data_IF_087142595200
#
_entry.id   IF_087142595200
#
_cell.length_a   1.000
_cell.length_b   1.000
_cell.length_c   1.000
_cell.angle_alpha   90.00
_cell.angle_beta   90.00
_cell.angle_gamma   90.00
#
_symmetry.space_group_name_H-M   'P 1'
#
loop_
_entity.id
_entity.type
_entity.pdbx_description
1 polymer ?
#
# COMPACT_ATOMS: atom_id res chain seq x y z
N UNK A 1 -26.51 20.11 25.40
CA UNK A 1 -26.10 21.57 24.82
C UNK A 1 -26.99 21.16 23.18
N UNK A 2 -27.97 22.40 23.10
CA UNK A 2 -28.55 22.34 21.46
C UNK A 2 -27.53 22.50 20.56
N UNK A 3 -27.31 21.29 19.83
CA UNK A 3 -26.50 21.92 18.49
C UNK A 3 -26.89 23.31 17.72
N UNK A 4 -26.39 24.00 17.32
CA UNK A 4 -26.89 25.38 16.96
C UNK A 4 -26.42 25.30 15.52
N UNK A 5 -25.66 24.75 14.96
CA UNK A 5 -24.83 24.51 13.77
C UNK A 5 -24.46 22.85 13.27
N UNK A 6 -24.31 21.69 12.55
CA UNK A 6 -23.84 21.06 11.85
C UNK A 6 -24.88 19.75 12.58
N UNK A 7 -24.05 18.52 12.46
CA UNK A 7 -24.90 17.42 12.56
C UNK A 7 -24.39 16.43 13.60
N UNK A 8 -24.97 16.07 14.35
CA UNK A 8 -24.40 14.99 15.57
C UNK A 8 -23.41 14.13 15.64
N UNK A 9 -22.23 14.55 16.28
CA UNK A 9 -21.26 12.98 15.72
C UNK A 9 -21.71 11.53 16.35
N UNK A 10 -21.62 10.35 15.21
CA UNK A 10 -22.12 9.37 15.06
C UNK A 10 -22.92 9.38 14.72
N UNK A 11 -24.18 10.42 14.14
CA UNK A 11 -25.53 10.42 13.24
C UNK A 11 -25.10 9.04 12.02
N UNK A 12 -25.94 9.16 11.63
CA UNK A 12 -26.21 7.88 10.04
C UNK A 12 -26.21 9.09 9.28
N UNK A 13 -26.47 10.11 8.97
CA UNK A 13 -26.33 10.53 7.62
C UNK A 13 -25.15 11.96 8.01
N UNK A 14 -24.43 12.55 9.17
CA UNK A 14 -23.46 13.07 9.13
C UNK A 14 -22.41 13.00 8.15
N UNK A 15 -21.95 11.61 7.72
CA UNK A 15 -21.00 11.37 6.93
C UNK A 15 -21.06 11.97 5.48
N UNK A 16 -22.30 11.50 4.96
CA UNK A 16 -22.93 11.93 3.75
C UNK A 16 -23.38 13.05 3.68
N UNK A 17 -23.48 13.93 4.90
CA UNK A 17 -24.00 15.58 4.54
C UNK A 17 -22.79 15.86 4.48
N UNK A 18 -21.39 15.43 5.15
CA UNK A 18 -20.25 16.11 5.03
C UNK A 18 -19.41 15.73 3.39
N UNK A 19 -19.68 14.53 3.04
CA UNK A 19 -19.53 14.32 1.78
C UNK A 19 -19.99 15.44 1.09
N UNK A 20 -21.17 15.66 0.63
CA UNK A 20 -22.03 16.42 -0.28
C UNK A 20 -20.93 17.51 0.27
N UNK A 21 -21.31 18.10 0.95
CA UNK A 21 -20.64 19.58 1.35
C UNK A 21 -19.36 19.64 0.67
N UNK A 22 -18.47 18.91 0.99
CA UNK A 22 -16.82 19.10 0.55
C UNK A 22 -16.76 18.58 -0.55
N UNK A 23 -17.60 18.14 -1.18
CA UNK A 23 -17.90 17.52 -2.82
C UNK A 23 -17.08 18.57 -3.89
N UNK A 24 -17.56 20.16 -3.39
CA UNK A 24 -17.86 21.62 -4.34
C UNK A 24 -15.93 21.59 -4.02
N UNK A 25 -15.31 21.10 -2.92
CA UNK A 25 -13.78 21.60 -2.95
C UNK A 25 -13.20 21.39 -4.20
N UNK A 26 -13.26 20.15 -4.90
CA UNK A 26 -12.51 20.17 -6.00
C UNK A 26 -12.47 21.19 -7.32
N UNK A 27 -13.75 22.05 -7.25
CA UNK A 27 -13.74 23.01 -8.33
C UNK A 27 -13.11 23.96 -7.84
N UNK A 28 -12.66 24.16 -7.13
CA UNK A 28 -12.02 25.63 -6.10
C UNK A 28 -11.09 26.23 -7.05
N UNK A 29 -10.48 25.11 -7.50
CA UNK A 29 -9.07 25.20 -8.73
C UNK A 29 -8.94 24.09 -9.49
N UNK A 30 -8.50 24.51 -10.76
CA UNK A 30 -8.01 23.73 -11.73
C UNK A 30 -6.47 23.52 -12.15
N UNK A 31 -6.21 24.37 -11.02
CA UNK A 31 -4.28 24.12 -10.86
C UNK A 31 -4.11 22.98 -10.28
N UNK A 32 -4.62 22.31 -9.60
CA UNK A 32 -4.60 21.20 -8.71
C UNK A 32 -4.97 19.87 -8.81
N UNK A 33 -4.93 18.58 -9.01
CA UNK A 33 -5.95 17.14 -8.94
C UNK A 33 -6.07 17.00 -7.22
N UNK A 34 -7.06 16.83 -6.69
CA UNK A 34 -7.52 16.55 -5.66
C UNK A 34 -7.82 15.37 -4.98
N UNK A 35 -7.42 15.29 -3.96
CA UNK A 35 -7.57 13.35 -3.49
C UNK A 35 -8.17 13.86 -2.30
N UNK A 36 -9.72 13.72 -2.03
CA UNK A 36 -10.51 14.25 -0.37
C UNK A 36 -10.35 12.56 -0.26
N UNK A 37 -10.61 12.19 1.54
CA UNK A 37 -11.21 11.43 2.09
C UNK A 37 -11.38 11.93 3.35
N UNK A 38 -12.78 12.15 3.38
CA UNK A 38 -13.46 12.67 4.74
C UNK A 38 -13.12 14.08 4.47
N UNK A 39 -12.07 14.68 5.40
CA UNK A 39 -11.91 16.37 6.40
C UNK A 39 -10.66 15.86 5.42
N UNK A 40 -9.72 15.11 5.58
CA UNK A 40 -8.51 14.80 4.75
C UNK A 40 -8.56 15.35 3.13
N UNK A 41 -7.58 16.83 2.90
CA UNK A 41 -8.18 17.05 1.54
C UNK A 41 -6.36 17.26 1.01
N UNK A 42 -6.21 16.84 -0.09
CA UNK A 42 -4.80 16.49 -0.44
C UNK A 42 -4.85 17.20 -2.40
N UNK A 43 -3.99 17.79 -2.27
CA UNK A 43 -3.57 19.02 -3.64
C UNK A 43 -2.05 18.37 -4.49
N UNK A 44 -2.56 18.13 -5.29
CA UNK A 44 -1.13 17.36 -6.49
C UNK A 44 -1.24 18.46 -7.31
N UNK A 45 -0.04 18.57 -7.31
CA UNK A 45 0.77 19.56 -8.43
C UNK A 45 1.59 19.45 -8.93
N UNK A 46 1.79 19.69 -10.31
CA UNK A 46 3.15 18.97 -10.85
C UNK A 46 3.40 19.93 -12.83
N UNK A 47 4.63 20.10 -13.22
CA UNK A 47 4.75 20.90 -13.79
C UNK A 47 6.23 20.77 -14.43
N UNK A 48 6.97 20.82 -15.23
CA UNK A 48 8.22 20.49 -15.82
C UNK A 48 9.46 21.38 -15.24
N UNK A 49 8.57 22.31 -14.97
CA UNK A 49 9.91 23.87 -14.44
C UNK A 49 9.37 23.64 -12.70
N UNK A 50 10.53 23.97 -11.68
CA UNK A 50 10.46 23.92 -10.74
C UNK A 50 9.52 24.87 -10.05
N UNK A 51 10.19 26.23 -10.48
CA UNK A 51 9.81 27.30 -9.54
C UNK A 51 7.81 27.90 -10.36
N UNK A 52 8.13 26.91 -11.61
CA UNK A 52 6.51 27.34 -11.68
C UNK A 52 5.55 26.44 -10.91
N UNK A 53 5.85 25.07 -10.58
CA UNK A 53 5.13 24.69 -9.52
C UNK A 53 5.47 25.23 -7.75
N UNK A 54 6.03 25.83 -7.48
CA UNK A 54 5.47 26.63 -6.36
C UNK A 54 4.72 27.61 -6.62
N UNK A 55 4.85 28.68 -8.07
CA UNK A 55 3.85 29.58 -7.87
C UNK A 55 2.63 29.13 -8.45
N UNK A 56 2.30 27.78 -9.00
CA UNK A 56 1.02 26.88 -9.28
C UNK A 56 0.27 27.06 -7.87
N UNK A 57 1.18 26.39 -7.04
CA UNK A 57 0.83 26.17 -5.59
C UNK A 57 0.45 26.66 -4.63
N UNK A 58 0.88 28.14 -4.82
CA UNK A 58 0.64 29.44 -3.85
C UNK A 58 -0.86 30.19 -4.15
N UNK A 59 -1.04 29.72 -5.98
CA UNK A 59 -1.85 30.24 -6.92
C UNK A 59 -3.57 29.58 -5.95
N UNK A 60 -3.01 27.96 -6.14
CA UNK A 60 -4.02 27.14 -5.98
C UNK A 60 -4.31 27.25 -4.32
N UNK A 61 -3.32 27.13 -3.56
CA UNK A 61 -3.79 27.10 -2.35
C UNK A 61 -4.70 28.77 -1.74
N UNK A 62 -4.44 29.56 -2.22
CA UNK A 62 -5.13 30.90 -2.79
C UNK A 62 -6.44 30.91 -2.77
N UNK A 63 -6.46 29.95 -3.58
CA UNK A 63 -8.23 29.74 -4.51
C UNK A 63 -8.88 28.77 -3.49
N UNK A 64 -8.57 27.72 -2.85
CA UNK A 64 -8.58 26.79 -2.28
C UNK A 64 -9.05 27.59 -0.37
N UNK A 65 -8.25 28.55 -0.01
CA UNK A 65 -8.49 29.54 1.17
C UNK A 65 -9.94 30.49 0.80
N UNK A 66 -9.72 31.18 -0.41
CA UNK A 66 -11.38 31.47 -0.39
C UNK A 66 -12.34 30.52 -0.37
N UNK A 67 -11.96 29.87 -1.27
CA UNK A 67 -13.10 28.50 -1.03
C UNK A 67 -13.55 27.97 0.36
N UNK A 68 -12.62 28.00 1.34
CA UNK A 68 -13.02 27.52 2.82
C UNK A 68 -13.53 28.46 3.33
N UNK A 69 -12.82 30.02 3.20
CA UNK A 69 -13.55 31.35 3.92
C UNK A 69 -15.30 31.44 3.12
N UNK A 70 -15.26 30.84 2.23
CA UNK A 70 -16.62 31.15 1.32
C UNK A 70 -17.72 30.68 2.62
N UNK A 71 -17.39 29.62 2.72
CA UNK A 71 -18.25 27.78 3.25
C UNK A 71 -17.85 27.76 4.39
N UNK A 72 -17.52 29.10 5.41
CA UNK A 72 -17.07 28.78 6.70
C UNK A 72 -16.25 27.56 7.33
N UNK A 73 -15.58 27.12 6.41
CA UNK A 73 -14.48 25.42 6.80
C UNK A 73 -13.38 26.14 7.15
N UNK A 74 -13.01 26.11 8.41
CA UNK A 74 -11.60 26.40 9.43
C UNK A 74 -10.75 25.11 9.13
N UNK A 75 -9.90 25.63 8.34
CA UNK A 75 -8.71 25.23 7.96
C UNK A 75 -7.00 24.82 9.44
N UNK A 76 -7.19 24.18 9.65
CA UNK A 76 -6.05 23.66 10.76
C UNK A 76 -4.40 23.82 9.86
N UNK A 77 -4.19 25.14 10.17
CA UNK A 77 -3.11 25.65 9.57
C UNK A 77 -1.65 24.42 10.27
N UNK A 78 -1.80 23.94 11.16
CA UNK A 78 -0.67 22.97 12.70
C UNK A 78 -0.75 21.61 11.75
N UNK A 79 -1.80 21.12 10.96
CA UNK A 79 -1.69 19.88 10.19
C UNK A 79 -1.53 20.19 8.62
N UNK A 80 -1.41 21.24 8.30
CA UNK A 80 -1.14 21.47 6.89
C UNK A 80 0.51 21.38 6.28
N UNK A 81 0.75 20.66 5.20
CA UNK A 81 2.42 20.51 5.44
C UNK A 81 2.31 19.98 3.84
N UNK A 82 3.81 20.28 3.03
CA UNK A 82 3.71 19.64 1.49
C UNK A 82 4.64 19.10 1.62
N UNK A 83 5.04 18.33 0.63
CA UNK A 83 6.05 17.05 0.10
C UNK A 83 6.59 17.79 -1.31
N UNK A 84 7.61 17.98 -1.58
CA UNK A 84 8.30 17.70 -2.87
C UNK A 84 8.94 16.58 -2.95
N UNK A 85 8.49 15.90 -4.34
CA UNK A 85 9.05 14.67 -4.24
C UNK A 85 10.22 14.57 -5.26
N UNK A 86 11.32 14.42 -4.74
CA UNK A 86 12.78 14.36 -5.69
C UNK A 86 12.90 15.79 -5.76
N UNK A 87 13.76 16.47 -4.77
CA UNK A 87 14.01 17.42 -4.73
C UNK A 87 15.31 17.73 -5.37
N UNK A 88 15.83 18.62 -5.60
CA UNK A 88 17.09 18.80 -5.63
C UNK A 88 18.24 18.83 -4.90
N UNK A 89 19.31 18.44 -4.47
CA UNK A 89 20.26 18.70 -3.79
C UNK A 89 20.62 19.66 -2.79
N UNK A 90 20.64 20.54 -4.04
CA UNK A 90 21.36 21.98 -4.21
C UNK A 90 20.53 22.68 -3.90
N UNK A 91 19.13 22.76 -3.81
CA UNK A 91 18.10 23.79 -3.79
C UNK A 91 17.48 24.00 -2.73
N UNK A 92 17.07 24.94 -1.83
CA UNK A 92 16.31 25.20 -0.98
C UNK A 92 15.26 25.00 -1.68
N UNK A 93 13.80 24.55 -0.32
CA UNK A 93 12.50 24.39 -0.50
C UNK A 93 12.00 25.89 -0.55
N UNK A 94 11.11 26.30 -1.58
CA UNK A 94 10.54 27.44 -1.88
C UNK A 94 9.55 27.45 -0.69
N UNK A 95 9.22 28.51 -0.07
CA UNK A 95 8.22 28.81 1.00
C UNK A 95 6.44 29.04 0.13
N UNK A 96 5.87 28.33 0.65
CA UNK A 96 4.27 27.72 0.60
C UNK A 96 3.67 28.61 1.66
N UNK A 97 2.66 29.69 1.38
CA UNK A 97 1.69 30.41 2.55
C UNK A 97 0.52 30.31 2.18
N UNK A 98 -0.41 30.20 2.83
CA UNK A 98 -1.70 30.74 2.63
C UNK A 98 -2.06 32.71 2.88
N UNK A 99 -2.95 33.10 2.17
CA UNK A 99 -3.15 34.53 1.51
C UNK A 99 -3.25 35.08 3.16
N UNK A 100 -3.06 34.75 4.53
CA UNK A 100 -3.35 34.85 5.81
C UNK A 100 -1.93 34.86 6.33
N UNK A 101 -1.06 34.69 5.33
CA UNK A 101 0.54 34.78 5.55
C UNK A 101 1.15 33.41 6.44
N UNK A 102 0.02 32.52 7.37
CA UNK A 102 0.38 31.11 7.71
C UNK A 102 1.70 30.23 6.90
N UNK A 103 2.34 29.66 7.16
CA UNK A 103 3.21 29.00 6.43
C UNK A 103 2.93 27.94 6.48
N UNK A 104 2.90 26.65 5.34
CA UNK A 104 3.01 25.78 4.96
C UNK A 104 4.33 24.71 5.25
N UNK A 105 4.73 24.38 6.15
CA UNK A 105 5.97 23.38 6.37
C UNK A 105 5.98 22.70 5.13
N UNK A 106 7.24 22.26 4.53
CA UNK A 106 7.81 21.17 3.38
C UNK A 106 8.76 20.15 4.35
N UNK A 107 7.82 18.99 4.21
CA UNK A 107 8.08 17.90 4.99
C UNK A 107 8.93 16.74 4.63
N UNK A 108 10.05 16.43 5.00
CA UNK A 108 10.50 15.14 4.05
C UNK A 108 9.38 13.82 4.22
N UNK A 109 8.46 13.68 5.23
CA UNK A 109 7.99 12.67 5.08
C UNK A 109 6.44 13.13 5.79
N UNK A 110 4.68 12.64 5.52
CA UNK A 110 4.08 12.89 6.10
C UNK A 110 3.25 11.81 6.22
N UNK A 111 2.25 11.44 6.92
CA UNK A 111 1.04 10.05 6.93
C UNK A 111 0.26 10.53 6.20
N UNK A 112 -0.05 9.63 5.11
CA UNK A 112 -1.65 9.67 4.64
C UNK A 112 -2.11 8.14 4.43
N UNK A 113 -3.52 8.68 4.71
CA UNK A 113 -4.00 7.73 4.98
C UNK A 113 -3.63 6.53 5.53
N UNK A 114 -3.00 6.66 6.91
CA UNK A 114 -2.26 5.42 7.85
C UNK A 114 -0.93 5.07 7.17
N UNK A 115 -0.41 5.70 5.71
CA UNK A 115 0.79 4.97 5.38
C UNK A 115 1.77 6.45 5.33
N UNK A 116 2.95 6.29 5.50
CA UNK A 116 4.12 7.00 5.96
C UNK A 116 4.66 7.36 4.21
N UNK A 117 4.28 8.26 3.43
CA UNK A 117 4.41 8.79 2.17
C UNK A 117 5.95 9.69 2.33
N UNK A 118 7.57 9.09 1.55
CA UNK A 118 8.49 10.34 1.52
C UNK A 118 8.82 10.89 0.25
N UNK A 119 9.49 12.03 0.60
CA UNK A 119 9.95 12.30 -0.57
C UNK A 119 10.96 11.70 -1.75
N UNK A 120 11.17 10.64 -1.20
CA UNK A 120 12.14 9.80 -2.33
C UNK A 120 10.75 8.85 -2.54
N UNK A 121 9.94 8.40 -2.14
CA UNK A 121 9.14 7.73 -2.60
C UNK A 121 9.62 6.11 -2.60
N UNK A 122 10.57 5.72 -1.53
CA UNK A 122 11.32 4.58 -1.02
C UNK A 122 10.71 3.71 -0.60
N UNK A 123 9.74 4.14 0.70
CA UNK A 123 9.05 3.69 1.50
C UNK A 123 9.74 2.65 2.96
N UNK A 124 10.63 3.58 3.03
CA UNK A 124 11.69 2.83 4.27
C UNK A 124 11.24 3.66 5.36
N UNK A 125 10.52 4.65 5.58
CA UNK A 125 9.65 4.84 6.55
C UNK A 125 8.47 4.48 6.58
N UNK A 126 7.67 3.77 5.77
CA UNK A 126 6.29 3.05 5.75
C UNK A 126 6.95 1.53 6.82
N UNK A 127 8.09 0.89 6.12
CA UNK A 127 8.57 -0.15 6.34
C UNK A 127 8.89 -0.17 7.71
N UNK A 128 9.82 0.50 8.34
CA UNK A 128 10.35 1.04 9.65
C UNK A 128 8.76 1.39 10.30
N UNK A 129 7.99 1.72 10.19
CA UNK A 129 6.49 1.83 11.44
C UNK A 129 5.72 0.86 11.01
N UNK A 130 5.65 0.17 10.26
CA UNK A 130 4.98 -1.29 9.71
C UNK A 130 5.83 -2.25 10.67
N UNK A 131 7.18 -2.19 10.62
CA UNK A 131 8.15 -3.03 11.70
C UNK A 131 7.81 -2.97 13.08
N UNK A 132 8.03 -1.70 13.71
CA UNK A 132 7.46 -1.40 15.14
C UNK A 132 6.26 -1.93 15.12
N UNK A 133 4.83 -1.39 14.91
CA UNK A 133 3.52 -2.29 14.84
C UNK A 133 3.35 -3.63 15.20
N UNK A 134 4.53 -4.71 13.92
CA UNK A 134 4.50 -6.04 13.97
C UNK A 134 5.37 -6.22 14.78
N UNK A 135 6.35 -5.73 15.34
CA UNK A 135 7.07 -6.40 16.40
C UNK A 135 6.18 -6.30 17.98
N UNK A 136 6.04 -4.86 18.28
CA UNK A 136 4.72 -4.97 19.68
C UNK A 136 3.67 -6.04 19.62
N UNK A 137 3.35 -6.26 18.32
CA UNK A 137 1.69 -6.90 18.28
C UNK A 137 2.39 -8.72 18.34
N UNK A 138 3.87 -9.08 17.68
CA UNK A 138 4.42 -10.55 17.63
C UNK A 138 4.84 -10.78 19.56
N UNK A 139 5.56 -9.32 20.27
CA UNK A 139 5.34 -9.24 21.30
C UNK A 139 4.64 -9.87 22.43
N UNK A 140 3.11 -8.97 22.22
CA UNK A 140 1.62 -9.51 22.69
C UNK A 140 1.45 -10.40 22.56
N UNK A 141 2.08 -11.57 21.09
CA UNK A 141 1.27 -12.70 21.02
C UNK A 141 2.13 -13.78 21.65
N UNK A 142 3.49 -13.35 21.98
CA UNK A 142 4.43 -13.94 22.56
C UNK A 142 3.96 -13.97 24.15
N UNK A 143 3.38 -13.00 24.97
CA UNK A 143 3.02 -12.74 25.95
C UNK A 143 1.81 -13.80 26.26
N UNK A 144 0.78 -14.33 25.48
CA UNK A 144 0.12 -14.80 25.57
C UNK A 144 0.19 -16.91 25.27
N UNK A 145 1.08 -16.87 24.91
CA UNK A 145 1.14 -18.11 24.21
C UNK A 145 1.41 -19.20 24.99
N UNK A 146 1.62 -18.97 26.75
CA UNK A 146 1.79 -19.54 27.26
C UNK A 146 -0.06 -20.24 27.88
N UNK A 147 -0.56 -18.89 27.85
CA UNK A 147 -2.31 -18.89 28.45
C UNK A 147 -3.58 -19.29 27.50
N UNK A 148 -3.03 -19.82 26.44
CA UNK A 148 -4.12 -19.96 25.12
C UNK A 148 -3.48 -21.27 24.35
N UNK A 149 -4.66 -21.62 23.78
CA UNK A 149 -4.58 -23.13 22.79
C UNK A 149 -3.75 -22.20 21.62
N UNK A 150 -3.21 -23.25 20.54
CA UNK A 150 -2.36 -22.92 19.52
C UNK A 150 -4.04 -22.33 18.21
N UNK A 151 -4.92 -22.76 18.61
CA UNK A 151 -5.88 -22.22 17.41
C UNK A 151 -6.25 -20.81 17.81
N UNK A 152 -6.06 -20.28 19.13
CA UNK A 152 -6.35 -19.03 19.58
C UNK A 152 -5.26 -18.26 18.90
N UNK A 153 -3.86 -18.64 19.12
CA UNK A 153 -2.44 -17.69 19.04
C UNK A 153 -2.98 -17.37 17.61
N UNK A 154 -3.66 -18.70 16.53
CA UNK A 154 -3.76 -18.55 15.00
C UNK A 154 -4.77 -17.82 14.87
N UNK A 155 -6.01 -17.46 15.72
CA UNK A 155 -6.99 -16.09 15.06
C UNK A 155 -6.08 -14.59 16.19
N UNK A 156 -5.80 -14.92 16.73
CA UNK A 156 -4.83 -13.42 17.22
C UNK A 156 -3.48 -13.28 16.35
N UNK A 157 -3.16 -13.73 15.55
CA UNK A 157 -1.92 -13.48 14.47
C UNK A 157 -2.69 -13.04 13.58
N UNK A 158 -4.11 -13.24 12.94
CA UNK A 158 -5.14 -12.78 11.61
C UNK A 158 -5.27 -11.24 12.52
N UNK A 159 -5.93 -11.44 13.58
CA UNK A 159 -6.46 -10.35 13.82
C UNK A 159 -5.31 -9.21 14.46
N UNK A 160 -4.15 -9.18 14.90
CA UNK A 160 -3.33 -8.26 15.78
C UNK A 160 -2.02 -7.94 14.46
N UNK A 161 -1.90 -8.96 14.14
CA UNK A 161 -0.53 -9.19 13.60
C UNK A 161 -0.60 -9.00 12.13
N UNK A 162 -0.86 -10.07 11.17
CA UNK A 162 -1.63 -9.60 10.09
C UNK A 162 -1.65 -8.64 9.38
N UNK A 163 -2.74 -7.67 9.71
CA UNK A 163 -3.19 -6.57 9.43
C UNK A 163 -2.03 -5.32 9.10
N UNK A 164 -0.94 -5.35 10.28
CA UNK A 164 0.07 -4.48 9.85
C UNK A 164 0.90 -4.85 8.56
N UNK A 165 0.80 -6.38 7.99
CA UNK A 165 1.60 -6.36 6.97
C UNK A 165 0.58 -6.28 5.91
N UNK A 166 -0.69 -6.33 5.70
CA UNK A 166 -1.54 -6.07 4.40
C UNK A 166 -2.28 -4.69 4.24
N UNK A 167 -2.03 -4.24 5.37
CA UNK A 167 -2.58 -2.43 5.00
C UNK A 167 -1.88 -1.84 3.90
N UNK A 168 -2.91 -1.37 3.22
CA UNK A 168 -2.05 -1.09 1.84
C UNK A 168 -0.98 -1.28 1.10
N UNK A 169 -0.77 -2.76 1.52
CA UNK A 169 0.62 -3.69 0.83
C UNK A 169 0.93 -3.36 -0.55
N UNK A 170 -0.19 -3.51 -1.70
CA UNK A 170 -0.16 -3.40 -2.83
C UNK A 170 1.08 -1.98 -3.30
N UNK A 171 0.48 -0.78 -2.59
CA UNK A 171 1.29 0.59 -2.67
C UNK A 171 3.10 0.67 -1.90
N UNK A 172 3.12 0.20 -0.90
CA UNK A 172 4.47 0.25 -0.09
C UNK A 172 5.11 -0.88 -0.77
N UNK A 173 4.86 -2.10 -0.92
CA UNK A 173 5.23 -3.22 -0.86
C UNK A 173 6.35 -3.72 -1.99
N UNK A 174 6.04 -2.69 -3.21
CA UNK A 174 6.94 -3.07 -4.32
C UNK A 174 8.23 -3.07 -4.54
N UNK A 175 8.47 -2.44 -3.71
CA UNK A 175 10.22 -3.15 -3.23
C UNK A 175 10.60 -4.07 -2.63
N UNK A 176 9.69 -5.68 -2.58
CA UNK A 176 9.78 -6.76 -1.51
C UNK A 176 10.83 -7.29 -1.27
N UNK A 177 12.04 -6.89 -2.96
CA UNK A 177 13.06 -7.35 -2.32
C UNK A 177 14.33 -7.01 -1.32
N UNK A 178 14.07 -5.92 -1.09
CA UNK A 178 14.86 -5.02 -0.07
C UNK A 178 15.13 -5.63 1.43
N UNK A 179 16.35 -5.47 1.88
CA UNK A 179 16.54 -5.80 3.16
C UNK A 179 15.95 -5.51 4.52
N UNK A 180 15.20 -3.92 4.06
CA UNK A 180 14.30 -4.00 4.96
C UNK A 180 12.97 -4.51 4.82
N UNK A 181 12.37 -5.26 3.68
CA UNK A 181 11.41 -6.07 3.52
C UNK A 181 11.91 -7.63 4.18
N UNK A 182 12.91 -7.90 4.38
CA UNK A 182 13.37 -8.78 4.69
C UNK A 182 12.92 -9.34 6.18
N UNK A 183 13.30 -7.75 6.90
CA UNK A 183 13.21 -7.68 8.42
C UNK A 183 12.01 -7.88 8.75
N UNK A 184 10.79 -7.34 7.98
CA UNK A 184 9.18 -7.69 8.31
C UNK A 184 9.00 -9.84 8.27
N UNK A 185 9.80 -10.03 7.21
CA UNK A 185 10.02 -11.61 7.19
C UNK A 185 10.43 -12.28 8.38
N UNK A 186 11.81 -11.69 9.03
CA UNK A 186 11.93 -12.19 10.00
C UNK A 186 11.04 -12.40 11.16
N UNK A 187 10.44 -11.25 11.50
CA UNK A 187 8.94 -10.77 12.59
C UNK A 187 8.01 -12.27 12.33
N UNK A 188 7.76 -12.41 10.53
CA UNK A 188 6.54 -13.07 10.52
C UNK A 188 7.39 -14.63 10.41
N UNK A 189 8.65 -15.11 10.72
CA UNK A 189 8.70 -16.18 11.31
C UNK A 189 8.77 -16.33 12.94
N UNK A 190 9.13 -15.26 13.72
CA UNK A 190 9.03 -15.50 15.09
C UNK A 190 7.82 -15.72 15.63
N UNK A 191 6.19 -14.51 15.35
CA UNK A 191 5.24 -15.25 14.91
C UNK A 191 4.72 -16.43 14.70
N UNK A 192 5.56 -16.99 13.68
CA UNK A 192 4.91 -18.27 13.26
C UNK A 192 5.37 -19.46 13.56
N UNK A 193 6.63 -18.77 14.60
CA UNK A 193 7.20 -20.43 15.68
C UNK A 193 6.47 -20.15 16.74
N UNK A 194 6.08 -18.65 17.34
CA UNK A 194 4.94 -18.56 18.58
C UNK A 194 3.52 -19.83 18.08
N UNK A 195 3.00 -19.43 17.27
CA UNK A 195 1.61 -20.02 17.15
C UNK A 195 1.91 -21.71 16.77
N UNK A 196 2.93 -21.87 16.41
CA UNK A 196 3.59 -23.95 16.35
C UNK A 196 4.28 -23.92 17.78
N UNK A 197 4.54 -23.38 18.52
CA UNK A 197 5.09 -23.68 19.84
C UNK A 197 6.57 -24.11 19.32
N UNK A 198 6.70 -23.96 18.57
CA UNK A 198 8.78 -23.65 18.20
C UNK A 198 9.65 -22.71 18.42
N UNK A 199 9.11 -22.10 19.59
CA UNK A 199 10.44 -21.01 19.97
C UNK A 199 11.59 -21.22 20.84
N UNK A 200 11.69 -22.39 21.16
CA UNK A 200 13.18 -23.36 21.65
C UNK A 200 14.29 -23.30 20.41
N UNK A 201 14.77 -23.61 20.89
CA UNK A 201 16.46 -24.18 20.08
C UNK A 201 16.71 -25.46 20.00
N UNK A 202 16.90 -26.02 19.99
CA UNK A 202 17.48 -27.74 19.26
C UNK A 202 18.85 -27.31 18.84
N UNK A 203 19.81 -27.80 19.40
CA UNK A 203 21.30 -27.84 18.84
C UNK A 203 21.43 -26.22 18.80
N UNK A 204 21.19 -25.97 19.69
CA UNK A 204 21.75 -24.25 19.59
C UNK A 204 21.03 -23.44 18.48
N UNK A 205 19.98 -24.58 17.55
CA UNK A 205 19.64 -23.44 16.08
C UNK A 205 17.63 -23.47 16.24
N UNK A 206 17.26 -22.74 15.84
CA UNK A 206 16.20 -22.91 15.81
C UNK A 206 15.42 -23.60 14.23
N UNK A 207 14.28 -24.02 14.58
CA UNK A 207 13.74 -24.93 13.48
C UNK A 207 13.50 -23.90 12.43
N UNK A 208 13.75 -24.70 10.96
CA UNK A 208 13.48 -24.10 9.79
C UNK A 208 11.99 -23.86 9.89
N UNK A 209 11.60 -22.73 9.43
CA UNK A 209 9.95 -22.04 9.37
C UNK A 209 9.36 -22.13 8.12
N UNK A 210 10.09 -23.20 7.28
CA UNK A 210 9.25 -23.53 5.83
C UNK A 210 8.21 -24.37 6.51
N UNK A 211 8.30 -25.57 7.27
CA UNK A 211 7.24 -26.36 7.53
C UNK A 211 6.28 -25.60 8.36
N UNK A 212 6.62 -25.00 9.04
CA UNK A 212 5.83 -24.29 10.16
C UNK A 212 4.46 -23.78 9.20
N UNK A 213 5.00 -22.74 8.06
CA UNK A 213 4.19 -21.50 7.27
C UNK A 213 3.00 -22.80 6.67
N UNK A 214 3.97 -24.14 6.12
CA UNK A 214 3.24 -25.11 5.73
C UNK A 214 2.21 -25.74 6.50
N UNK A 215 2.21 -26.38 7.71
CA UNK A 215 1.13 -26.47 8.54
C UNK A 215 0.14 -25.31 9.07
N UNK A 216 0.55 -24.03 8.82
CA UNK A 216 -0.47 -23.51 9.57
C UNK A 216 -1.01 -22.80 8.71
N UNK A 217 -0.60 -22.80 7.14
CA UNK A 217 -1.21 -22.43 5.57
C UNK A 217 -1.55 -21.11 5.73
N UNK A 218 -0.15 -20.31 6.78
CA UNK A 218 -0.12 -18.69 6.64
C UNK A 218 0.79 -18.29 5.05
N UNK A 219 0.58 -17.62 4.55
CA UNK A 219 1.40 -17.35 3.38
C UNK A 219 2.47 -16.16 3.28
N UNK A 220 3.77 -16.33 3.52
CA UNK A 220 4.89 -15.62 3.54
C UNK A 220 4.37 -14.58 3.33
N UNK A 221 5.13 -13.23 3.93
CA UNK A 221 4.85 -11.84 3.53
C UNK A 221 5.04 -11.56 2.15
N UNK A 222 5.69 -12.26 1.62
CA UNK A 222 6.02 -12.03 0.08
C UNK A 222 4.81 -12.16 -1.07
N UNK A 223 5.08 -13.35 -0.70
CA UNK A 223 3.47 -14.54 -1.45
C UNK A 223 2.14 -13.60 -0.45
N UNK A 224 1.95 -12.46 0.39
CA UNK A 224 0.68 -11.94 0.91
C UNK A 224 1.17 -10.71 -0.33
N UNK A 225 2.43 -9.67 -0.50
CA UNK A 225 2.57 -8.95 -1.74
C UNK A 225 1.61 -9.67 -3.00
N UNK A 226 1.86 -10.69 -3.30
CA UNK A 226 1.81 -11.29 -5.19
C UNK A 226 -0.39 -11.41 -4.05
N UNK A 227 0.02 -11.60 -3.73
CA UNK A 227 -1.67 -12.46 -3.33
C UNK A 227 -2.49 -10.74 -3.39
N UNK A 228 -2.37 -9.90 -2.39
CA UNK A 228 -3.20 -8.92 -2.20
C UNK A 228 -3.26 -8.06 -3.49
N UNK A 229 -1.95 -8.07 -4.34
CA UNK A 229 -1.54 -7.37 -5.78
C UNK A 229 -2.53 -7.51 -6.77
N UNK A 230 -2.42 -9.26 -7.22
CA UNK A 230 -3.15 -9.54 -8.00
C UNK A 230 -5.09 -9.54 -7.76
N UNK A 231 -5.25 -9.39 -6.35
CA UNK A 231 -6.61 -9.81 -6.18
C UNK A 231 -7.11 -8.79 -6.15
N UNK A 232 -6.27 -7.19 -5.92
CA UNK A 232 -6.83 -5.93 -6.05
C UNK A 232 -6.79 -5.35 -7.36
N UNK A 233 -5.87 -5.86 -8.16
CA UNK A 233 -6.05 -5.64 -9.51
C UNK A 233 -7.47 -6.28 -10.09
N UNK A 234 -7.06 -7.45 -9.82
CA UNK A 234 -8.61 -8.23 -10.71
C UNK A 234 -9.84 -7.37 -10.07
N UNK A 235 -9.91 -7.25 -8.93
CA UNK A 235 -11.12 -6.32 -8.31
C UNK A 235 -11.60 -4.78 -9.05
N UNK A 236 -10.19 -4.49 -9.48
CA UNK A 236 -10.07 -2.93 -10.29
C UNK A 236 -10.93 -3.21 -11.90
N UNK A 237 -9.90 -4.37 -12.50
CA UNK A 237 -10.18 -5.14 -13.87
C UNK A 237 -12.02 -5.01 -14.14
N UNK A 238 -12.58 -6.05 -13.13
CA UNK A 238 -14.11 -6.32 -12.59
C UNK A 238 -14.90 -5.40 -12.39
N UNK A 239 -14.66 -4.30 -11.61
CA UNK A 239 -15.37 -3.32 -11.27
C UNK A 239 -15.32 -2.85 -12.14
N UNK A 240 -14.03 -2.01 -13.10
CA UNK A 240 -13.88 -1.02 -13.63
C UNK A 240 -13.63 0.30 -12.52
N UNK A 241 -13.67 0.51 -11.59
CA UNK A 241 -13.61 1.21 -10.71
C UNK A 241 -12.01 1.38 -9.46
N UNK A 242 -11.03 2.36 -9.39
CA UNK A 242 -11.25 3.59 -10.02
C UNK A 242 -11.24 3.36 -11.32
N UNK A 243 -12.19 5.01 -11.88
CA UNK A 243 -11.65 4.52 -13.43
C UNK A 243 -9.89 5.40 -13.57
N UNK A 244 -9.47 5.28 -12.88
CA UNK A 244 -8.31 6.43 -13.11
C UNK A 244 -7.15 5.27 -12.67
N UNK A 245 -7.32 4.07 -12.58
CA UNK A 245 -6.42 3.33 -12.11
C UNK A 245 -6.57 1.40 -13.08
N UNK A 246 -8.04 1.76 -13.78
CA UNK A 246 -8.70 1.35 -14.68
C UNK A 246 -7.77 1.13 -15.81
N UNK A 247 -8.07 2.66 -16.13
CA UNK A 247 -7.54 3.35 -17.89
C UNK A 247 -6.14 2.85 -17.86
N UNK A 248 -5.53 2.22 -17.11
CA UNK A 248 -3.88 2.32 -16.97
C UNK A 248 -3.69 0.90 -17.43
N UNK A 249 -5.17 -0.11 -17.34
CA UNK A 249 -4.89 -1.52 -17.99
C UNK A 249 -4.81 -1.59 -19.21
N UNK A 250 -4.55 -1.68 -19.86
CA UNK A 250 -4.15 -1.97 -21.39
C UNK A 250 -4.22 -3.73 -21.84
N UNK A 251 -5.51 -4.28 -22.31
CA UNK A 251 -5.81 -5.58 -22.67
C UNK A 251 -5.14 -6.02 -24.35
N UNK A 252 -4.10 -6.76 -24.16
CA UNK A 252 -3.56 -7.14 -25.29
C UNK A 252 -4.67 -7.45 -26.63
N UNK A 253 -4.10 -7.44 -27.62
CA UNK A 253 -5.70 -7.07 -29.02
C UNK A 253 -5.33 -8.65 -29.01
N UNK A 254 -4.44 -9.63 -29.15
CA UNK A 254 -3.94 -10.69 -29.48
C UNK A 254 -3.48 -12.06 -28.46
N UNK A 255 -3.87 -11.74 -27.09
CA UNK A 255 -4.25 -12.49 -26.15
C UNK A 255 -4.74 -12.39 -25.03
N UNK A 256 -5.26 -13.10 -23.91
CA UNK A 256 -5.76 -13.04 -22.65
C UNK A 256 -5.00 -11.93 -21.85
N UNK A 257 -4.22 -11.59 -22.33
CA UNK A 257 -3.13 -11.10 -21.11
C UNK A 257 -3.07 -9.17 -21.16
N UNK A 258 -2.43 -8.74 -20.41
CA UNK A 258 -2.31 -7.16 -20.04
C UNK A 258 -0.89 -7.35 -20.81
N UNK A 259 -1.16 -5.74 -21.70
CA UNK A 259 0.29 -4.96 -21.83
C UNK A 259 0.77 -4.33 -20.54
N UNK A 260 2.40 -4.75 -20.40
CA UNK A 260 2.92 -4.67 -19.32
C UNK A 260 3.01 -3.31 -19.69
N UNK A 261 2.96 -1.84 -18.92
CA UNK A 261 3.52 -0.60 -19.01
C UNK A 261 5.03 -0.49 -19.28
N UNK A 262 5.56 0.44 -20.39
CA UNK A 262 7.30 0.41 -20.46
C UNK A 262 7.42 1.51 -20.00
N UNK A 263 8.84 1.95 -19.08
CA UNK A 263 8.90 3.22 -17.89
C UNK A 263 10.68 2.93 -18.54
N UNK A 264 10.92 4.03 -18.75
CA UNK A 264 12.69 4.64 -19.02
C UNK A 264 13.27 4.64 -17.54
N UNK A 265 12.45 4.77 -16.32
CA UNK A 265 13.06 4.77 -15.46
C UNK A 265 12.53 3.33 -14.44
N UNK A 266 13.72 2.47 -13.89
CA UNK A 266 13.79 1.72 -12.96
C UNK A 266 13.08 1.42 -11.67
N UNK A 267 12.64 2.78 -11.17
CA UNK A 267 11.89 3.19 -9.49
C UNK A 267 10.93 3.46 -10.57
N UNK A 268 10.45 3.85 -12.07
CA UNK A 268 8.78 3.77 -12.02
C UNK A 268 8.48 2.64 -12.40
N UNK A 269 8.66 1.52 -12.56
CA UNK A 269 8.74 0.23 -12.74
C UNK A 269 8.55 -0.63 -11.48
N UNK A 270 9.54 0.11 -10.59
CA UNK A 270 9.28 -0.76 -9.30
C UNK A 270 8.37 -0.29 -8.43
N UNK A 271 7.34 0.78 -8.81
CA UNK A 271 6.62 1.86 -7.80
C UNK A 271 4.99 1.42 -8.90
N UNK A 272 5.03 1.30 -9.79
CA UNK A 272 3.84 0.98 -10.73
C UNK A 272 2.96 -0.27 -9.60
N UNK A 273 1.81 0.22 -9.84
CA UNK A 273 1.20 -0.99 -9.30
C UNK A 273 0.49 -1.47 -10.42
N UNK A 274 0.44 -0.98 -11.50
CA UNK A 274 -0.51 -1.60 -13.02
C UNK A 274 1.29 -1.77 -13.90
N UNK A 275 2.15 -1.80 -13.81
CA UNK A 275 3.46 -2.88 -14.16
C UNK A 275 3.38 -4.18 -13.30
N UNK A 276 3.30 -4.39 -12.26
CA UNK A 276 3.59 -5.24 -11.04
C UNK A 276 2.34 -6.17 -11.04
N UNK A 277 1.06 -5.52 -11.05
CA UNK A 277 0.03 -6.79 -11.12
C UNK A 277 -0.06 -6.61 -12.65
N UNK A 278 0.24 -6.26 -13.54
CA UNK A 278 -0.02 -7.08 -14.78
C UNK A 278 0.92 -7.85 -15.45
N UNK A 279 1.98 -8.31 -14.75
CA UNK A 279 3.17 -9.03 -14.69
C UNK A 279 2.36 -10.04 -14.18
N UNK A 280 2.00 -10.21 -12.35
CA UNK A 280 1.83 -11.30 -11.63
C UNK A 280 0.07 -11.76 -12.56
N UNK A 281 -0.61 -11.14 -13.43
CA UNK A 281 -2.04 -11.65 -13.53
C UNK A 281 -1.18 -12.54 -14.71
N UNK A 282 -0.56 -11.66 -15.71
CA UNK A 282 -0.14 -12.38 -17.15
C UNK A 282 0.75 -14.12 -16.45
N UNK A 283 1.64 -13.80 -15.61
CA UNK A 283 2.09 -15.23 -14.76
C UNK A 283 1.20 -16.21 -14.65
N UNK A 284 -0.07 -15.81 -13.63
CA UNK A 284 -1.16 -16.42 -13.37
C UNK A 284 -1.90 -17.37 -14.25
N UNK A 285 -2.07 -16.15 -15.65
CA UNK A 285 -2.79 -17.24 -17.13
C UNK A 285 -1.59 -18.24 -17.52
N UNK A 286 -0.65 -18.23 -17.36
CA UNK A 286 0.49 -19.31 -17.70
C UNK A 286 0.57 -20.86 -16.50
N UNK A 287 -0.28 -20.27 -15.05
CA UNK A 287 -0.13 -21.55 -14.50
C UNK A 287 -1.54 -21.84 -14.25
N UNK A 288 -2.35 -21.67 -15.43
CA UNK A 288 -3.65 -22.02 -15.49
C UNK A 288 -5.10 -21.40 -14.54
N UNK A 289 -4.10 -20.26 -14.17
CA UNK A 289 -5.18 -19.36 -13.20
C UNK A 289 -5.52 -18.09 -13.51
N UNK A 290 -7.19 -18.01 -13.96
CA UNK A 290 -7.21 -17.10 -14.74
C UNK A 290 -8.34 -16.53 -14.32
N UNK A 291 -7.48 -15.16 -14.23
CA UNK A 291 -8.24 -14.17 -13.55
C UNK A 291 -9.64 -13.46 -14.73
N UNK A 292 -9.82 -13.33 -16.11
CA UNK A 292 -10.53 -13.20 -16.81
C UNK A 292 -12.11 -13.76 -16.43
N UNK A 293 -12.02 -15.38 -16.46
CA UNK A 293 -13.03 -16.10 -16.49
C UNK A 293 -13.78 -16.56 -14.83
N UNK A 294 -12.43 -16.20 -14.03
CA UNK A 294 -13.22 -16.44 -12.42
C UNK A 294 -14.12 -15.52 -11.80
N UNK A 295 -15.08 -15.96 -11.02
CA UNK A 295 -15.42 -14.78 -9.59
C UNK A 295 -14.16 -14.60 -8.97
N UNK A 296 -13.96 -13.68 -8.26
CA UNK A 296 -13.04 -12.78 -7.27
C UNK A 296 -12.99 -13.95 -5.92
N UNK A 297 -13.79 -14.50 -5.91
CA UNK A 297 -13.87 -15.41 -4.53
C UNK A 297 -13.42 -16.70 -5.18
N UNK A 298 -13.29 -17.66 -6.09
CA UNK A 298 -12.71 -18.66 -6.87
C UNK A 298 -11.20 -18.31 -7.06
N UNK A 299 -11.07 -16.62 -8.00
CA UNK A 299 -10.00 -16.31 -8.25
C UNK A 299 -9.11 -16.66 -6.88
N UNK A 300 -9.15 -15.85 -5.86
CA UNK A 300 -8.67 -15.66 -4.52
C UNK A 300 -8.66 -16.80 -3.83
N UNK A 301 -9.44 -18.02 -3.89
CA UNK A 301 -9.23 -19.36 -3.77
C UNK A 301 -8.31 -20.10 -4.27
N UNK A 302 -8.40 -20.28 -5.67
CA UNK A 302 -7.42 -21.06 -6.60
C UNK A 302 -5.55 -20.22 -6.63
N UNK A 303 -5.79 -18.86 -6.35
CA UNK A 303 -4.40 -18.37 -6.25
C UNK A 303 -3.49 -18.58 -4.89
N UNK A 304 -4.48 -18.14 -3.53
CA UNK A 304 -3.76 -18.82 -2.46
C UNK A 304 -3.64 -20.32 -2.33
N UNK A 305 -4.44 -21.44 -2.78
CA UNK A 305 -3.57 -22.93 -2.95
C UNK A 305 -2.71 -22.44 -3.70
N UNK A 306 -2.71 -22.28 -4.78
CA UNK A 306 -1.05 -22.30 -5.90
C UNK A 306 0.17 -21.46 -4.79
N UNK A 307 -0.06 -20.27 -4.01
CA UNK A 307 0.93 -19.42 -3.57
C UNK A 307 1.33 -20.90 -2.73
N UNK A 308 0.04 -21.36 -1.58
CA UNK A 308 0.61 -22.51 -0.54
C UNK A 308 1.63 -23.49 -1.16
N UNK A 309 1.18 -24.23 -2.09
CA UNK A 309 1.79 -25.34 -2.97
C UNK A 309 2.78 -25.10 -3.22
N UNK A 310 2.91 -23.49 -4.13
CA UNK A 310 4.33 -23.46 -4.57
C UNK A 310 5.42 -22.97 -3.36
N UNK A 311 5.23 -22.40 -2.19
CA UNK A 311 5.79 -22.17 -1.04
C UNK A 311 6.58 -22.67 -0.47
N UNK A 312 5.54 -24.06 -0.87
CA UNK A 312 5.94 -25.36 -0.02
C UNK A 312 7.03 -26.88 -1.07
N UNK A 313 6.96 -26.08 -2.25
CA UNK A 313 7.37 -27.19 -3.18
C UNK A 313 9.27 -26.85 -2.98
N UNK A 314 9.71 -27.82 -2.76
CA UNK A 314 11.29 -28.32 -2.39
C UNK A 314 12.31 -26.99 -2.89
N UNK A 315 12.73 -26.01 -2.47
CA UNK A 315 13.73 -24.97 -2.83
C UNK A 315 15.21 -25.55 -3.35
N UNK A 316 14.90 -27.39 -3.05
CA UNK A 316 16.04 -28.04 -3.43
C UNK A 316 16.24 -27.82 -4.97
N UNK A 317 15.65 -28.09 -5.46
CA UNK A 317 15.64 -28.18 -7.10
C UNK A 317 15.45 -26.85 -7.70
N UNK A 318 15.29 -25.63 -7.22
CA UNK A 318 15.33 -24.97 -8.55
C UNK A 318 15.62 -23.21 -7.70
N UNK A 319 16.92 -22.80 -7.51
CA UNK A 319 17.53 -21.86 -6.81
C UNK A 319 16.66 -20.43 -7.41
N UNK A 320 15.87 -19.95 -8.18
CA UNK A 320 15.05 -19.02 -8.71
C UNK A 320 13.78 -19.30 -7.96
N UNK A 321 13.88 -19.94 -7.03
CA UNK A 321 12.43 -19.85 -6.16
C UNK A 321 12.70 -19.10 -4.96
N UNK A 322 14.20 -18.49 -4.88
CA UNK A 322 14.08 -17.90 -2.83
C UNK A 322 13.78 -16.64 -2.89
N UNK A 323 13.22 -16.00 -2.25
CA UNK A 323 12.72 -14.54 -1.89
C UNK A 323 13.21 -13.73 -2.54
N UNK A 324 14.72 -13.64 -3.06
CA UNK A 324 15.71 -12.61 -3.36
C UNK A 324 16.10 -12.75 -5.50
N UNK A 325 15.61 -14.01 -5.67
CA UNK A 325 15.44 -14.11 -7.44
C UNK A 325 13.79 -14.70 -7.92
N UNK A 326 12.99 -13.46 -7.57
CA UNK A 326 11.84 -14.38 -8.21
C UNK A 326 12.26 -14.09 -9.22
N UNK A 327 12.79 -14.75 -10.23
CA UNK A 327 12.56 -14.93 -12.14
C UNK A 327 11.35 -15.49 -11.96
N UNK A 328 10.29 -15.17 -11.40
CA UNK A 328 8.95 -15.54 -12.10
C UNK A 328 8.96 -15.03 -13.54
N UNK A 329 9.67 -13.69 -13.87
CA UNK A 329 9.67 -13.00 -14.64
C UNK A 329 11.20 -13.07 -15.90
N UNK A 330 11.75 -14.42 -15.33
CA UNK A 330 12.88 -14.66 -16.42
C UNK A 330 12.36 -15.56 -17.63
N UNK A 331 11.17 -16.19 -17.17
CA UNK A 331 11.00 -17.11 -18.21
C UNK A 331 9.80 -16.62 -19.11
N UNK A 332 9.41 -15.31 -18.76
CA UNK A 332 8.94 -14.37 -19.74
C UNK A 332 9.84 -13.94 -20.76
N UNK A 333 10.41 -14.81 -21.30
CA UNK A 333 11.24 -14.07 -22.90
C UNK A 333 10.63 -13.32 -23.72
N UNK A 334 10.77 -12.01 -23.88
CA UNK A 334 10.01 -11.25 -24.48
C UNK A 334 10.35 -12.00 -26.18
N UNK A 335 9.07 -12.55 -26.84
CA UNK A 335 9.13 -12.75 -28.27
C UNK A 335 7.91 -12.02 -29.03
#
# INVERSE_FOLDING_TARGET
MPLKHGVPQGSVLGPLLFIIFINDLVNSTKLAKFVLFADDSNLFISHLDRDTVYKLANIAIGEVFLYCSANKIVINYDKCCFIEFKPPADKPHQMLAFPNHEIILCEEKCKFLGIYINSNLDWSDQITYARKLISQSVGALYSIKSHVPQKILRIVYFGLVQPYFIYAMPVWASNHQSKDFDMLFKLQKKAIRIITNHTTKVEGKFQHTKPLFKKTHILTVHNLYYFFTACEAKKILCSKKPSAVYNLFEPSSRSARLIIPKFKKQFCKLNSFVFNSSKILNFLLLKNINYNTSSLETFKINFKRFLIATQNASLRNNPNWLPNNFSIFSDIKMS
#
